data_IF_098497968757
#
_entry.id   IF_098497968757
#
_cell.length_a   1.000
_cell.length_b   1.000
_cell.length_c   1.000
_cell.angle_alpha   90.00
_cell.angle_beta   90.00
_cell.angle_gamma   90.00
#
_symmetry.space_group_name_H-M   'P 1'
#
loop_
_entity.id
_entity.type
_entity.pdbx_description
1 polymer ?
#
# COMPACT_ATOMS: atom_id res chain seq x y z
N UNK A 1 -4.22 22.70 11.45
CA UNK A 1 -4.50 22.05 10.08
C UNK A 1 -5.25 20.24 10.91
N UNK A 2 -6.36 19.89 10.79
CA UNK A 2 -6.85 18.59 11.35
C UNK A 2 -5.97 17.35 10.72
N UNK A 3 -5.17 16.74 11.63
CA UNK A 3 -4.57 15.74 11.02
C UNK A 3 -5.45 14.95 10.34
N UNK A 4 -4.68 14.11 8.96
CA UNK A 4 -5.69 13.29 8.12
C UNK A 4 -5.89 11.84 9.15
N UNK A 5 -6.99 11.25 9.51
CA UNK A 5 -7.16 10.18 9.99
C UNK A 5 -7.18 9.21 9.64
N UNK A 6 -5.50 8.71 9.59
CA UNK A 6 -4.97 7.80 9.15
C UNK A 6 -6.45 6.09 9.01
N UNK A 7 -6.70 5.76 8.07
CA UNK A 7 -7.17 4.59 7.47
C UNK A 7 -7.01 3.32 7.35
N UNK A 8 -6.19 2.26 8.55
CA UNK A 8 -5.08 0.94 8.39
C UNK A 8 -6.84 0.55 7.61
N UNK A 9 -6.63 -0.62 6.63
CA UNK A 9 -7.22 -1.57 6.59
C UNK A 9 -7.13 -3.21 7.27
N UNK A 10 -7.91 -3.79 7.17
CA UNK A 10 -8.04 -5.00 8.15
C UNK A 10 -7.31 -5.49 7.37
N UNK A 11 -6.24 -6.85 8.75
CA UNK A 11 -5.02 -7.63 8.42
C UNK A 11 -5.10 -8.68 7.38
N UNK A 12 -6.99 -8.62 7.37
CA UNK A 12 -7.44 -9.90 6.56
C UNK A 12 -7.92 -9.77 5.42
N UNK A 13 -7.90 -10.61 4.24
CA UNK A 13 -8.57 -10.21 3.11
C UNK A 13 -8.62 -9.03 1.69
N UNK A 14 -7.39 -7.67 2.61
CA UNK A 14 -7.70 -6.64 2.28
C UNK A 14 -6.86 -6.28 0.73
N UNK A 15 -6.45 -8.09 0.38
CA UNK A 15 -5.51 -7.52 -1.12
C UNK A 15 -4.25 -7.19 -0.77
N UNK A 16 -3.67 -6.73 0.21
CA UNK A 16 -2.39 -5.97 0.41
C UNK A 16 -2.50 -4.64 0.12
N UNK A 17 -3.28 -3.66 1.23
CA UNK A 17 -3.88 -2.43 0.98
C UNK A 17 -3.66 -1.94 2.24
N UNK A 18 -2.35 -1.83 2.77
CA UNK A 18 -2.26 -1.68 4.25
C UNK A 18 -2.82 -0.33 4.72
N UNK A 19 -2.82 0.69 3.95
CA UNK A 19 -2.88 1.87 4.14
C UNK A 19 -3.99 2.67 3.06
N UNK A 20 -5.06 3.72 2.87
CA UNK A 20 -5.99 4.10 2.59
C UNK A 20 -6.05 5.61 3.18
N UNK A 21 -5.28 6.74 1.87
CA UNK A 21 -5.45 8.11 2.76
C UNK A 21 -5.81 9.03 1.61
N UNK A 22 -6.48 10.41 2.11
CA UNK A 22 -6.71 11.29 0.80
C UNK A 22 -5.91 12.47 1.62
N UNK A 23 -4.79 12.86 1.17
CA UNK A 23 -4.63 14.28 1.34
C UNK A 23 -4.28 15.28 0.13
N UNK A 24 -4.66 16.40 0.91
CA UNK A 24 -5.09 17.45 -0.31
C UNK A 24 -5.55 17.60 -1.66
N UNK A 25 -6.31 16.62 -1.91
CA UNK A 25 -7.53 16.04 -2.74
C UNK A 25 -6.83 14.80 -3.47
N UNK A 26 -5.88 14.64 -3.09
CA UNK A 26 -5.41 13.04 -3.74
C UNK A 26 -5.81 12.02 -2.75
N UNK A 27 -6.00 10.74 -3.51
CA UNK A 27 -6.60 9.33 -2.82
C UNK A 27 -5.93 8.66 -3.02
N UNK A 28 -4.70 7.91 -2.37
CA UNK A 28 -3.46 6.77 -2.39
C UNK A 28 -3.38 5.86 -1.53
N UNK A 29 -3.24 4.54 -1.49
CA UNK A 29 -2.85 4.04 -0.88
C UNK A 29 -1.54 3.23 -1.18
N UNK A 30 -1.01 2.59 0.53
CA UNK A 30 0.04 1.98 0.70
C UNK A 30 -0.24 0.50 1.01
N UNK A 31 0.84 -0.10 0.28
CA UNK A 31 1.09 -1.53 0.35
C UNK A 31 2.44 -1.85 1.48
N UNK A 32 3.00 -2.04 1.98
CA UNK A 32 3.88 -2.89 2.87
C UNK A 32 4.13 -4.32 2.85
N UNK A 33 5.36 -4.35 2.30
CA UNK A 33 5.71 -5.83 2.22
C UNK A 33 7.10 -6.13 3.26
N UNK A 34 6.93 -7.32 3.91
CA UNK A 34 8.11 -7.50 4.81
C UNK A 34 8.94 -8.47 3.94
N UNK A 35 10.22 -7.61 3.48
CA UNK A 35 10.98 -8.33 2.61
C UNK A 35 12.33 -9.22 3.58
N UNK A 36 11.91 -10.54 3.16
CA UNK A 36 12.51 -11.41 3.80
C UNK A 36 13.72 -11.94 2.39
N UNK A 37 15.01 -11.52 2.41
CA UNK A 37 16.13 -12.21 1.19
C UNK A 37 15.99 -12.00 -0.09
N UNK A 38 14.40 -11.99 -0.54
CA UNK A 38 14.27 -11.42 -1.83
C UNK A 38 13.59 -10.03 -2.08
N UNK A 39 13.97 -9.65 -3.08
CA UNK A 39 13.84 -8.08 -3.81
C UNK A 39 12.74 -8.41 -3.85
N UNK A 40 11.20 -7.09 -3.74
CA UNK A 40 9.86 -6.94 -4.08
C UNK A 40 9.76 -7.45 -5.63
N UNK A 41 9.49 -8.88 -5.78
CA UNK A 41 9.35 -9.33 -7.43
C UNK A 41 8.48 -8.33 -8.53
N UNK A 42 8.26 -8.59 -9.35
CA UNK A 42 7.15 -8.05 -10.78
C UNK A 42 6.04 -8.46 -10.37
N UNK A 43 5.70 -9.35 -10.09
CA UNK A 43 4.61 -10.32 -9.35
C UNK A 43 3.80 -9.16 -8.41
N UNK A 44 4.69 -9.03 -7.54
CA UNK A 44 3.99 -8.22 -6.42
C UNK A 44 3.93 -6.89 -7.19
N UNK A 45 4.43 -6.20 -7.94
CA UNK A 45 4.60 -4.83 -7.97
C UNK A 45 3.03 -4.79 -9.00
N UNK A 46 3.02 -5.86 -10.01
CA UNK A 46 1.53 -6.01 -10.98
C UNK A 46 0.24 -5.87 -10.43
N UNK A 47 0.70 -6.76 -9.40
CA UNK A 47 -0.89 -6.95 -8.62
C UNK A 47 -0.95 -5.74 -7.58
N UNK A 48 0.09 -5.26 -7.13
CA UNK A 48 0.16 -3.58 -6.22
C UNK A 48 -0.32 -2.41 -7.53
N UNK A 49 -0.16 -2.64 -8.92
CA UNK A 49 -0.55 -1.70 -9.51
C UNK A 49 -2.15 -1.78 -10.18
N UNK A 50 -2.60 -3.76 -9.92
CA UNK A 50 -4.22 -3.83 -10.51
C UNK A 50 -4.85 -3.54 -9.52
N UNK A 51 -4.49 -3.30 -8.08
CA UNK A 51 -4.93 -3.29 -7.27
C UNK A 51 -5.35 -1.33 -6.76
N UNK A 52 -4.22 -0.71 -7.30
CA UNK A 52 -4.00 1.13 -7.69
C UNK A 52 -5.38 1.61 -8.35
N UNK A 53 -5.35 0.49 -9.57
CA UNK A 53 -6.31 0.82 -10.75
C UNK A 53 -7.48 0.37 -10.30
N UNK A 54 -7.57 -0.55 -9.97
CA UNK A 54 -9.05 -1.12 -9.74
C UNK A 54 -9.97 -0.04 -7.85
N UNK A 55 -8.95 0.13 -7.21
CA UNK A 55 -9.13 1.44 -6.51
C UNK A 55 -9.59 2.84 -6.88
N UNK A 56 -9.24 3.06 -8.19
CA UNK A 56 -9.28 4.22 -8.91
C UNK A 56 -8.47 5.18 -7.62
N UNK A 57 -7.62 4.64 -7.28
CA UNK A 57 -6.25 5.84 -6.69
C UNK A 57 -5.70 6.63 -7.24
N UNK A 58 -5.18 7.45 -7.12
CA UNK A 58 -4.22 8.63 -7.93
C UNK A 58 -2.87 8.34 -8.05
N UNK A 59 -2.65 7.65 -6.85
CA UNK A 59 -1.53 6.69 -7.13
C UNK A 59 -1.42 6.13 -5.89
N UNK A 60 0.10 4.96 -5.76
CA UNK A 60 0.39 3.99 -5.21
C UNK A 60 1.66 4.03 -4.42
N UNK A 61 1.89 3.75 -2.84
CA UNK A 61 3.36 3.63 -3.11
C UNK A 61 3.33 2.08 -2.25
N UNK A 62 4.44 1.59 -2.89
CA UNK A 62 4.81 -0.08 -2.51
C UNK A 62 6.22 0.03 -1.20
N UNK A 63 6.04 -0.14 -0.34
CA UNK A 63 7.03 0.12 0.72
C UNK A 63 7.69 -1.43 1.17
N UNK A 64 9.26 -2.24 0.70
CA UNK A 64 9.85 -2.79 1.33
C UNK A 64 10.27 -2.47 2.39
N UNK A 65 10.03 -3.52 3.95
CA UNK A 65 10.47 -3.60 4.93
C UNK A 65 11.07 -4.95 4.89
N UNK A 66 12.63 -4.25 5.50
CA UNK A 66 13.27 -4.67 6.28
C UNK A 66 13.35 -5.31 7.56
N UNK A 67 12.60 -6.31 7.81
CA UNK A 67 12.63 -7.16 9.04
C UNK A 67 13.91 -7.89 9.44
N UNK A 68 14.51 -7.25 10.46
CA UNK A 68 15.60 -7.52 11.62
C UNK A 68 15.00 -8.59 12.06
N UNK A 69 15.24 -10.20 12.26
CA UNK A 69 14.90 -11.41 12.94
C UNK A 69 16.15 -10.80 13.84
#
# INVERSE_FOLDING_TARGET
>A
ERPSQLSMTPASGDGGRDIIEEMHGYRFVIQCKAWYKKCIGREEIDTFLTEVQRGKFDFGILVGALEKR
#
